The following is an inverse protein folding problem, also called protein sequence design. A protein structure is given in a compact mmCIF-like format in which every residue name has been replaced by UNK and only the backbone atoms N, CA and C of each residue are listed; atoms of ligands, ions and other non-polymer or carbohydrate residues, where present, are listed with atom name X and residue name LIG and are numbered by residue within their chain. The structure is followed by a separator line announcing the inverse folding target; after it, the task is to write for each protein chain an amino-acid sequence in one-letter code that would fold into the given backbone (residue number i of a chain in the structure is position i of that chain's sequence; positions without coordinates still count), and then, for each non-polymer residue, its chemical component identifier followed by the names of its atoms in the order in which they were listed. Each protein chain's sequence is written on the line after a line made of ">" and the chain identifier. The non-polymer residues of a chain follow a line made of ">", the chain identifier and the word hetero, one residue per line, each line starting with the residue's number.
data_IF_607160197861
#
_entry.id   IF_607160197861
#
_cell.length_a   1.000
_cell.length_b   1.000
_cell.length_c   1.000
_cell.angle_alpha   90.00
_cell.angle_beta   90.00
_cell.angle_gamma   90.00
#
_symmetry.space_group_name_H-M   'P 1'
#
loop_
_entity.id
_entity.type
_entity.pdbx_description
1 polymer ?
#
# COMPACT_ATOMS: atom_id res chain seq x y z
N UNK A 1 20.23 -25.97 49.62
CA UNK A 1 20.17 -24.55 49.60
C UNK A 1 20.04 -23.98 48.71
N UNK A 2 19.12 -23.43 48.22
CA UNK A 2 18.69 -22.29 47.21
C UNK A 2 19.59 -20.66 47.48
N UNK A 3 20.15 -20.73 46.38
CA UNK A 3 20.89 -18.95 46.56
C UNK A 3 19.95 -18.11 46.88
N UNK A 4 19.73 -17.60 47.80
CA UNK A 4 19.48 -16.19 48.17
C UNK A 4 19.83 -15.06 47.05
N UNK A 5 18.82 -14.87 46.02
CA UNK A 5 19.03 -13.74 44.92
C UNK A 5 19.22 -12.15 45.56
N UNK A 6 19.85 -11.85 45.71
CA UNK A 6 20.01 -10.04 46.57
C UNK A 6 19.32 -9.08 45.77
N UNK A 7 19.30 -7.94 46.19
CA UNK A 7 18.39 -7.05 45.50
C UNK A 7 19.07 -6.44 43.95
N UNK A 8 20.69 -6.27 44.00
CA UNK A 8 21.47 -6.14 42.66
C UNK A 8 21.13 -7.18 41.67
N UNK A 9 21.39 -8.57 42.16
CA UNK A 9 21.17 -9.66 41.24
C UNK A 9 19.75 -9.47 40.50
N UNK A 10 18.80 -9.60 41.73
CA UNK A 10 17.30 -9.11 40.86
C UNK A 10 16.89 -8.28 39.45
N UNK A 11 17.51 -6.92 39.95
CA UNK A 11 17.38 -5.74 39.35
C UNK A 11 18.04 -5.99 37.94
N UNK A 12 19.89 -6.55 38.02
CA UNK A 12 19.99 -6.35 37.11
C UNK A 12 19.63 -7.44 35.92
N UNK A 13 18.65 -8.95 36.58
CA UNK A 13 17.98 -9.75 35.80
C UNK A 13 16.71 -9.36 35.53
N UNK A 14 15.63 -8.70 35.97
CA UNK A 14 14.81 -7.90 35.81
C UNK A 14 15.17 -6.99 34.24
N UNK A 15 16.07 -5.99 34.63
CA UNK A 15 16.58 -4.83 33.45
C UNK A 15 16.80 -6.35 32.34
N UNK A 16 17.69 -7.02 32.30
CA UNK A 16 18.26 -8.09 31.19
C UNK A 16 17.04 -8.75 30.09
N UNK A 17 16.02 -8.57 31.35
CA UNK A 17 14.41 -9.36 30.73
C UNK A 17 14.07 -8.29 30.18
N UNK A 18 13.70 -7.07 30.70
CA UNK A 18 13.24 -6.57 29.98
C UNK A 18 13.54 -5.78 28.61
N UNK A 19 15.01 -5.67 28.45
CA UNK A 19 15.69 -5.59 27.30
C UNK A 19 15.31 -6.86 26.00
N UNK A 20 14.92 -8.09 26.77
CA UNK A 20 14.47 -9.03 25.87
C UNK A 20 13.41 -9.04 25.15
N UNK A 21 12.19 -7.99 25.27
CA UNK A 21 10.85 -7.70 25.04
C UNK A 21 11.04 -7.20 24.08
N UNK A 22 10.50 -7.51 22.71
CA UNK A 22 10.27 -6.83 21.29
C UNK A 22 8.51 -6.30 21.66
N UNK A 23 8.70 -5.47 21.84
CA UNK A 23 7.37 -4.64 21.44
C UNK A 23 6.61 -4.85 20.17
N UNK A 24 5.91 -5.86 20.04
CA UNK A 24 5.38 -6.19 18.30
C UNK A 24 4.00 -4.88 18.28
N UNK A 25 3.85 -4.12 17.61
CA UNK A 25 3.12 -3.09 16.98
C UNK A 25 1.56 -4.14 16.93
N UNK A 26 0.60 -3.76 17.50
CA UNK A 26 -0.92 -4.70 17.19
C UNK A 26 -1.33 -4.95 15.52
N UNK A 27 -0.76 -3.77 15.01
CA UNK A 27 -0.83 -4.13 13.44
C UNK A 27 -0.47 -4.91 13.15
N UNK A 28 0.56 -5.92 13.47
CA UNK A 28 1.60 -6.59 13.57
C UNK A 28 0.84 -7.90 13.08
N UNK A 29 0.17 -8.04 14.55
CA UNK A 29 -0.44 -9.13 15.37
C UNK A 29 -1.76 -9.52 14.46
N UNK A 30 -2.27 -8.42 14.05
CA UNK A 30 -3.76 -8.78 13.45
C UNK A 30 -5.02 -8.70 15.07
N UNK A 31 -6.19 -8.93 14.62
CA UNK A 31 -6.99 -8.88 15.36
C UNK A 31 -8.01 -7.92 15.39
N UNK A 32 -8.93 -7.43 16.33
CA UNK A 32 -10.26 -6.59 16.08
C UNK A 32 -9.68 -5.32 15.40
N UNK A 33 -10.08 -5.25 14.24
CA UNK A 33 -10.09 -3.23 13.51
C UNK A 33 -8.42 -4.01 12.92
N UNK A 34 -8.15 -4.87 12.76
CA UNK A 34 -6.34 -4.94 12.13
C UNK A 34 -6.28 -6.30 11.38
N UNK A 35 -5.61 -6.31 10.29
CA UNK A 35 -5.02 -6.97 9.87
C UNK A 35 -4.25 -7.79 9.30
N UNK A 36 -3.37 -8.80 9.95
CA UNK A 36 -1.85 -9.23 10.51
C UNK A 36 -1.32 -9.03 8.68
N UNK A 37 -0.42 -8.53 8.21
CA UNK A 37 0.50 -8.63 6.93
C UNK A 37 0.12 -9.57 6.52
N UNK A 38 0.30 -10.37 7.25
CA UNK A 38 0.28 -12.05 6.68
C UNK A 38 -0.76 -12.69 5.63
N UNK A 39 -2.04 -11.79 6.88
CA UNK A 39 -3.28 -12.46 6.65
C UNK A 39 -4.00 -11.59 5.14
N UNK A 40 -3.05 -10.40 5.18
CA UNK A 40 -3.57 -9.63 3.47
C UNK A 40 -3.55 -10.83 1.93
N UNK A 41 -4.40 -10.33 0.95
CA UNK A 41 -4.14 -10.72 0.37
C UNK A 41 -3.07 -9.63 -0.46
N UNK A 42 -2.42 -10.29 -1.32
CA UNK A 42 -1.48 -8.97 -2.03
C UNK A 42 -1.75 -9.34 -3.33
N UNK A 43 -2.07 -8.40 -4.09
CA UNK A 43 -2.54 -8.10 -5.27
C UNK A 43 -1.52 -7.31 -6.57
N UNK A 44 -1.07 -8.32 -7.66
CA UNK A 44 -0.69 -7.35 -8.70
C UNK A 44 -1.64 -6.51 -10.04
N UNK A 45 -1.92 -5.43 -10.26
CA UNK A 45 -3.03 -4.92 -11.50
C UNK A 45 -2.03 -5.04 -12.58
N UNK A 46 -2.75 -5.82 -13.37
CA UNK A 46 -2.39 -5.84 -15.07
C UNK A 46 -3.39 -5.24 -16.00
N UNK A 47 -2.46 -3.94 -16.34
CA UNK A 47 -3.27 -2.80 -17.32
C UNK A 47 -3.93 -2.15 -16.26
N UNK A 48 -3.44 -0.83 -16.67
CA UNK A 48 -3.98 0.18 -16.28
C UNK A 48 -4.41 1.53 -16.80
N UNK A 49 -5.64 1.09 -17.55
CA UNK A 49 -6.57 1.75 -18.43
C UNK A 49 -7.68 2.37 -17.87
N UNK A 50 -8.03 3.13 -18.28
CA UNK A 50 -9.97 3.20 -17.85
C UNK A 50 -10.83 2.88 -16.95
N UNK A 51 -10.44 1.33 -16.98
CA UNK A 51 -10.98 0.45 -15.96
C UNK A 51 -10.17 -0.04 -14.68
N UNK A 52 -9.20 -0.35 -15.21
CA UNK A 52 -8.45 -0.34 -13.74
C UNK A 52 -8.61 1.12 -12.75
N UNK A 53 -8.40 2.10 -13.10
CA UNK A 53 -8.11 3.31 -12.73
C UNK A 53 -9.61 3.28 -12.19
N UNK A 54 -10.62 3.11 -13.01
CA UNK A 54 -12.09 3.72 -12.30
C UNK A 54 -12.36 2.59 -10.71
N UNK A 55 -11.69 1.35 -11.26
CA UNK A 55 -12.11 0.59 -9.77
C UNK A 55 -11.20 0.22 -9.02
N UNK A 56 -9.96 0.75 -9.07
CA UNK A 56 -8.85 0.55 -8.08
C UNK A 56 -9.02 1.27 -6.90
N UNK A 57 -9.56 2.20 -6.60
CA UNK A 57 -10.23 3.42 -5.36
C UNK A 57 -11.10 1.92 -4.34
N UNK A 58 -11.74 1.29 -4.84
CA UNK A 58 -12.15 0.07 -3.97
C UNK A 58 -11.29 -0.91 -3.50
N UNK A 59 -10.67 -1.25 -4.36
CA UNK A 59 -9.24 -2.05 -3.96
C UNK A 59 -8.58 -1.71 -2.93
N UNK A 60 -8.01 -0.53 -2.99
CA UNK A 60 -6.91 0.17 -2.40
C UNK A 60 -7.93 0.71 -0.74
N UNK A 61 -9.07 0.75 -0.76
CA UNK A 61 -9.55 1.05 0.53
C UNK A 61 -10.10 -0.49 1.28
N UNK A 62 -9.84 -1.59 0.54
CA UNK A 62 -10.28 -2.64 1.34
C UNK A 62 -8.78 -2.96 2.30
N UNK A 63 -9.11 -3.26 3.59
CA UNK A 63 -8.31 -3.35 5.01
C UNK A 63 -7.43 -5.07 4.28
N UNK A 64 -8.47 -5.57 3.73
CA UNK A 64 -7.47 -7.19 3.24
C UNK A 64 -7.12 -7.15 1.94
N UNK A 65 -6.38 -6.23 1.16
CA UNK A 65 -5.94 -6.30 -0.05
C UNK A 65 -4.94 -5.42 0.03
N UNK A 66 -3.71 -5.82 -0.50
CA UNK A 66 -2.73 -4.83 -0.87
C UNK A 66 -2.12 -5.02 -2.23
N UNK A 67 -2.21 -4.00 -2.69
CA UNK A 67 -1.43 -3.90 -4.10
C UNK A 67 -0.32 -3.46 -4.03
N UNK A 68 0.82 -4.70 -4.40
CA UNK A 68 1.91 -4.87 -4.51
C UNK A 68 2.67 -4.54 -5.34
N UNK A 69 1.96 -4.52 -6.89
CA UNK A 69 2.58 -4.52 -8.33
C UNK A 69 1.82 -3.85 -8.76
N UNK A 70 2.25 -2.79 -10.25
CA UNK A 70 1.38 -2.62 -11.36
C UNK A 70 2.04 -3.07 -12.64
N UNK A 71 1.15 -3.30 -13.44
CA UNK A 71 1.99 -3.55 -14.71
C UNK A 71 1.00 -3.18 -16.25
N UNK A 72 1.82 -3.03 -16.98
CA UNK A 72 0.93 -1.98 -18.01
C UNK A 72 2.18 -1.74 -19.45
N UNK A 73 1.65 -2.20 -20.83
CA UNK A 73 3.28 -1.68 -21.56
C UNK A 73 2.93 -0.28 -21.76
N UNK A 74 2.30 0.21 -21.48
CA UNK A 74 1.69 1.20 -22.05
C UNK A 74 2.24 2.01 -20.20
N UNK A 75 3.76 2.96 -20.76
CA UNK A 75 4.24 3.66 -19.40
C UNK A 75 3.18 4.94 -18.90
N UNK A 76 3.09 5.71 -20.13
CA UNK A 76 1.98 6.98 -19.60
C UNK A 76 1.42 7.46 -20.93
N UNK A 77 0.02 6.28 -20.23
CA UNK A 77 -0.98 6.62 -21.24
C UNK A 77 -1.78 7.73 -21.26
N UNK A 78 -1.70 8.49 -22.31
CA UNK A 78 -2.95 9.47 -22.38
C UNK A 78 -3.62 9.60 -23.10
N UNK A 79 -5.29 10.62 -22.67
CA UNK A 79 -6.70 10.54 -23.44
C UNK A 79 -7.07 9.52 -23.76
N UNK A 80 -7.13 8.26 -22.30
CA UNK A 80 -8.03 7.34 -22.22
C UNK A 80 -9.40 7.68 -22.28
N UNK A 81 -10.49 6.94 -22.99
CA UNK A 81 -11.98 7.57 -22.87
C UNK A 81 -12.47 7.60 -21.83
N UNK A 82 -12.94 8.71 -21.41
CA UNK A 82 -14.38 8.90 -19.93
C UNK A 82 -15.81 9.01 -20.66
N UNK A 83 -16.84 7.93 -19.89
CA UNK A 83 -17.84 7.93 -20.54
C UNK A 83 -18.90 9.01 -19.86
N UNK A 84 -18.43 9.60 -18.84
CA UNK A 84 -18.87 10.74 -18.27
C UNK A 84 -17.48 12.41 -18.37
N UNK A 85 -17.63 13.29 -18.07
CA UNK A 85 -17.01 14.28 -17.97
C UNK A 85 -16.33 14.58 -16.62
N UNK A 86 -15.14 14.08 -16.91
CA UNK A 86 -14.22 14.26 -15.69
C UNK A 86 -14.54 13.07 -14.18
N UNK A 87 -15.36 11.87 -14.40
CA UNK A 87 -15.70 11.45 -13.07
C UNK A 87 -14.63 10.81 -12.69
N UNK A 88 -13.93 10.30 -13.71
CA UNK A 88 -12.93 8.92 -13.57
C UNK A 88 -11.75 10.12 -12.76
N UNK A 89 -11.49 11.00 -13.13
CA UNK A 89 -10.07 12.39 -12.93
C UNK A 89 -10.52 12.84 -11.28
N UNK A 90 -12.02 13.10 -10.83
CA UNK A 90 -12.54 13.59 -10.04
C UNK A 90 -12.90 12.50 -8.91
N UNK A 91 -13.23 11.60 -9.19
CA UNK A 91 -12.80 10.16 -8.22
C UNK A 91 -11.38 10.07 -7.80
N UNK A 92 -10.25 10.18 -7.97
CA UNK A 92 -8.78 9.77 -8.18
C UNK A 92 -8.58 11.30 -7.29
N UNK A 93 -9.07 12.73 -7.65
CA UNK A 93 -8.87 13.50 -7.10
C UNK A 93 -9.26 13.16 -5.59
N UNK A 94 -10.67 13.38 -5.45
CA UNK A 94 -10.63 12.79 -3.97
C UNK A 94 -9.97 11.86 -3.51
N UNK A 95 -9.64 10.38 -3.97
CA UNK A 95 -9.38 9.52 -3.14
C UNK A 95 -7.72 10.00 -2.61
N UNK A 96 -7.14 10.66 -3.53
CA UNK A 96 -6.16 10.87 -3.63
C UNK A 96 -5.66 12.75 -2.51
N UNK A 97 -7.08 13.18 -2.46
CA UNK A 97 -6.97 14.21 -1.93
C UNK A 97 -6.14 15.17 -2.33
N UNK A 98 -6.43 15.28 -3.44
CA UNK A 98 -5.12 16.25 -4.63
C UNK A 98 -6.33 16.72 -5.64
N UNK A 99 -6.48 17.95 -5.60
CA UNK A 99 -8.05 18.64 -6.58
C UNK A 99 -7.19 18.95 -7.99
N UNK A 100 -5.84 19.15 -7.85
CA UNK A 100 -5.29 19.51 -9.10
C UNK A 100 -4.32 18.31 -9.89
N UNK A 101 -4.75 16.74 -9.20
CA UNK A 101 -3.81 15.98 -9.68
C UNK A 101 -4.43 15.64 -11.24
N UNK A 102 -3.15 15.80 -11.89
CA UNK A 102 -3.32 15.89 -13.47
C UNK A 102 -4.63 16.81 -14.49
N UNK A 103 -4.19 18.11 -13.37
CA UNK A 103 -4.96 19.84 -14.08
C UNK A 103 -4.44 19.65 -15.43
N UNK A 104 -5.60 20.33 -16.85
CA UNK A 104 -4.71 20.31 -18.13
C UNK A 104 -4.33 18.69 -18.84
N UNK A 105 -4.68 17.40 -17.99
CA UNK A 105 -4.37 16.73 -18.63
C UNK A 105 -5.80 15.85 -19.58
N UNK A 106 -5.48 16.13 -21.41
CA UNK A 106 -6.67 15.28 -21.96
C UNK A 106 -7.03 14.13 -21.61
N UNK A 107 -7.80 13.78 -21.93
CA UNK A 107 -9.15 12.24 -21.29
C UNK A 107 -8.36 11.76 -20.02
N UNK A 108 -8.32 10.44 -19.85
CA UNK A 108 -8.01 9.75 -18.47
C UNK A 108 -6.68 9.50 -18.73
N UNK A 109 -5.69 10.09 -18.07
CA UNK A 109 -4.34 9.09 -17.73
C UNK A 109 -4.05 7.88 -17.23
N UNK A 110 -3.49 6.93 -17.81
CA UNK A 110 -3.79 5.65 -17.56
C UNK A 110 -1.91 5.17 -17.82
N UNK A 111 -1.91 4.20 -17.77
CA UNK A 111 -0.03 3.48 -17.84
C UNK A 111 0.29 2.74 -16.92
N UNK A 112 1.20 2.36 -16.58
CA UNK A 112 2.35 1.93 -15.31
C UNK A 112 2.52 3.12 -14.68
N UNK A 113 3.05 4.08 -14.91
CA UNK A 113 3.88 5.63 -14.22
C UNK A 113 2.55 6.38 -13.35
N UNK A 114 1.09 6.16 -13.94
CA UNK A 114 -0.32 6.62 -13.43
C UNK A 114 -0.65 5.45 -11.92
N UNK A 115 -0.37 4.34 -12.47
CA UNK A 115 -0.77 3.07 -11.44
C UNK A 115 -0.35 2.90 -10.92
N UNK A 116 1.27 3.42 -10.92
CA UNK A 116 2.32 3.36 -9.59
C UNK A 116 2.05 4.59 -8.86
N UNK A 117 2.00 5.60 -9.56
CA UNK A 117 1.50 6.96 -8.56
C UNK A 117 0.42 6.79 -7.76
N UNK A 118 -0.56 6.50 -8.39
CA UNK A 118 -2.26 6.11 -7.42
C UNK A 118 -2.07 5.37 -6.61
N UNK A 119 -1.37 4.45 -6.45
CA UNK A 119 -0.89 3.54 -5.74
C UNK A 119 -0.25 3.71 -4.57
N UNK A 120 1.36 4.42 -4.78
CA UNK A 120 1.95 4.62 -4.05
C UNK A 120 1.37 6.10 -3.18
N UNK A 121 0.84 7.01 -3.48
CA UNK A 121 -0.15 7.92 -2.91
C UNK A 121 -1.03 7.79 -2.28
N UNK A 122 -1.87 6.82 -2.66
CA UNK A 122 -3.05 6.38 -1.27
C UNK A 122 -2.55 5.77 -0.22
N UNK A 123 -1.51 4.94 -0.58
CA UNK A 123 -0.68 4.46 0.98
C UNK A 123 0.12 4.81 1.63
N UNK A 124 0.93 5.82 0.95
CA UNK A 124 1.59 6.71 1.89
C UNK A 124 0.64 8.07 2.55
N UNK A 125 -0.79 8.32 2.75
CA UNK A 125 -1.35 8.87 3.13
C UNK A 125 -2.55 8.02 3.97
N UNK A 126 -2.84 7.04 3.37
CA UNK A 126 -3.84 6.28 4.32
C UNK A 126 -3.47 5.42 5.47
N UNK A 127 -2.12 4.89 5.01
CA UNK A 127 -1.45 3.82 5.69
C UNK A 127 -0.43 4.51 7.02
N UNK A 128 -0.27 5.88 7.10
CA UNK A 128 0.39 6.37 8.19
C UNK A 128 1.59 6.45 8.29
N UNK A 129 2.29 6.81 7.05
CA UNK A 129 4.08 6.68 7.10
C UNK A 129 4.71 5.44 7.58
N UNK A 130 4.14 4.54 7.28
CA UNK A 130 4.83 3.13 7.63
C UNK A 130 5.92 3.26 6.46
N UNK A 131 6.84 2.86 7.05
CA UNK A 131 8.36 2.37 6.17
C UNK A 131 7.78 1.26 5.17
N UNK A 132 7.34 1.24 3.54
CA UNK A 132 6.92 0.56 2.64
C UNK A 132 7.83 0.23 1.57
N UNK A 133 7.78 -0.77 0.90
CA UNK A 133 8.32 -1.06 -0.33
C UNK A 133 7.36 -0.12 -1.13
N UNK A 134 7.49 0.74 -1.94
CA UNK A 134 6.83 1.06 -2.87
C UNK A 134 5.97 -0.23 -4.12
N UNK A 135 5.38 0.24 -4.30
CA UNK A 135 4.36 -0.46 -5.44
C UNK A 135 5.85 -0.91 -6.58
N UNK A 136 5.64 -2.10 -6.58
CA UNK A 136 7.06 -2.62 -7.94
C UNK A 136 6.19 -2.68 -9.58
N UNK A 137 6.87 -1.67 -10.59
CA UNK A 137 6.62 -1.53 -11.54
C UNK A 137 6.73 -2.17 -12.78
N UNK A 138 6.19 -3.15 -13.54
CA UNK A 138 6.26 -3.93 -14.81
C UNK A 138 5.76 -3.24 -16.05
N UNK A 139 6.81 -3.80 -17.19
CA UNK A 139 6.06 -3.52 -18.48
C UNK A 139 5.63 -5.01 -18.94
N UNK A 140 6.20 -6.01 -18.80
CA UNK A 140 6.19 -6.84 -19.19
C UNK A 140 4.82 -7.95 -17.90
N UNK A 141 4.13 -8.60 -18.27
CA UNK A 141 3.58 -9.23 -17.17
C UNK A 141 4.41 -10.59 -16.95
N UNK A 142 5.41 -11.19 -17.24
CA UNK A 142 5.99 -12.47 -17.59
C UNK A 142 7.07 -11.97 -16.65
N UNK A 143 7.46 -11.00 -16.81
CA UNK A 143 8.56 -10.44 -15.58
C UNK A 143 7.89 -10.07 -13.99
N UNK A 144 6.87 -10.00 -14.13
CA UNK A 144 6.06 -10.19 -12.80
C UNK A 144 5.82 -11.25 -12.19
N UNK A 145 5.43 -12.23 -13.02
CA UNK A 145 5.10 -13.77 -12.76
C UNK A 145 6.33 -14.74 -12.48
N UNK A 146 7.69 -14.38 -12.52
CA UNK A 146 8.57 -14.61 -11.82
C UNK A 146 9.08 -13.99 -10.56
N UNK A 147 8.37 -13.26 -10.08
CA UNK A 147 8.74 -12.60 -8.46
C UNK A 147 7.95 -13.26 -7.55
#
# INVERSE_FOLDING_TARGET
>A
MAPELNRREFLSGAAAAAASFTIVPRRVLGGAGFVAPSDKITLACVGFGTQAIREIGGILASPDVEVVAVCDVDRDGAGYLEWGRNQIRDGIRRMLDNPAWREGASGVPGGLNVGKEIVDTFYAKWRGGEPRKGCAAYVDFRDLLEK
#
